data_IF_694012399782
#
_entry.id   IF_694012399782
#
_cell.length_a   1.000
_cell.length_b   1.000
_cell.length_c   1.000
_cell.angle_alpha   90.00
_cell.angle_beta   90.00
_cell.angle_gamma   90.00
#
_symmetry.space_group_name_H-M   'P 1'
#
loop_
_entity.id
_entity.type
_entity.pdbx_description
1 polymer ?
#
# COMPACT_ATOMS: atom_id res chain seq x y z
N UNK A 1 3.30 5.03 -32.20
CA UNK A 1 2.90 5.63 -31.34
C UNK A 1 2.94 4.69 -30.23
N UNK A 2 3.17 4.91 -28.87
CA UNK A 2 3.03 3.86 -27.70
C UNK A 2 1.49 3.88 -27.44
N UNK A 3 1.47 2.92 -27.16
CA UNK A 3 0.16 2.49 -26.39
C UNK A 3 0.21 3.35 -25.24
N UNK A 4 -1.37 3.75 -25.02
CA UNK A 4 -1.32 4.28 -23.67
C UNK A 4 -1.81 3.41 -22.36
N UNK A 5 -0.92 3.32 -21.56
CA UNK A 5 -1.03 2.57 -20.32
C UNK A 5 -2.16 2.24 -19.83
N UNK A 6 -2.19 1.01 -19.70
CA UNK A 6 -3.83 0.65 -18.51
C UNK A 6 -3.34 0.90 -17.64
N UNK A 7 -4.56 1.12 -16.94
CA UNK A 7 -4.52 1.37 -14.85
C UNK A 7 -5.51 0.72 -14.68
N UNK A 8 -5.19 -0.33 -13.55
CA UNK A 8 -6.02 -1.10 -13.27
C UNK A 8 -5.50 -1.24 -11.47
N UNK A 9 -6.89 -1.03 -11.13
CA UNK A 9 -7.56 -0.69 -9.45
C UNK A 9 -7.85 -1.94 -8.81
N UNK A 10 -7.07 -2.34 -7.80
CA UNK A 10 -7.30 -3.25 -6.67
C UNK A 10 -7.80 -2.80 -5.54
N UNK A 11 -9.33 -2.93 -5.35
CA UNK A 11 -9.51 -2.62 -4.02
C UNK A 11 -9.80 -3.92 -2.57
N UNK A 12 -9.48 -3.56 -1.43
CA UNK A 12 -9.30 -4.19 -0.53
C UNK A 12 -10.04 -5.78 -0.55
N UNK A 13 -11.08 -5.77 -0.87
CA UNK A 13 -11.88 -7.28 -0.90
C UNK A 13 -10.54 -8.13 -2.00
N UNK A 14 -10.45 -7.58 -3.00
CA UNK A 14 -9.57 -8.17 -4.20
C UNK A 14 -8.11 -8.31 -3.99
N UNK A 15 -7.83 -7.86 -2.62
CA UNK A 15 -6.79 -8.03 -2.26
C UNK A 15 -6.86 -8.43 -0.34
N UNK A 16 -7.83 -9.28 0.07
CA UNK A 16 -8.31 -9.96 1.28
C UNK A 16 -7.15 -10.74 1.79
N UNK A 17 -6.51 -11.80 1.19
CA UNK A 17 -5.54 -12.93 1.55
C UNK A 17 -4.72 -13.45 -0.20
N UNK A 18 -4.16 -14.21 0.33
CA UNK A 18 -2.59 -14.81 -1.07
C UNK A 18 -3.90 -15.20 -2.11
N UNK A 19 -4.55 -15.92 -2.10
CA UNK A 19 -5.47 -16.12 -3.05
C UNK A 19 -6.43 -15.01 -4.65
N UNK A 20 -6.45 -13.90 -3.52
CA UNK A 20 -7.21 -12.61 -4.14
C UNK A 20 -5.73 -12.08 -4.61
N UNK A 21 -4.54 -12.05 -4.18
CA UNK A 21 -3.34 -11.52 -4.75
C UNK A 21 -3.14 -12.70 -5.48
N UNK A 22 -2.99 -13.76 -5.61
CA UNK A 22 -2.68 -14.17 -6.75
C UNK A 22 -3.84 -14.04 -8.05
N UNK A 23 -4.90 -13.72 -7.76
CA UNK A 23 -6.21 -13.35 -8.98
C UNK A 23 -5.29 -12.63 -9.60
N UNK A 24 -4.99 -11.22 -8.70
CA UNK A 24 -4.89 -9.94 -8.99
C UNK A 24 -3.57 -9.73 -10.01
N UNK A 25 -2.88 -10.39 -9.61
CA UNK A 25 -1.52 -10.92 -10.06
C UNK A 25 -2.02 -11.80 -11.77
N UNK A 26 -2.42 -12.48 -11.60
CA UNK A 26 -3.15 -12.58 -12.95
C UNK A 26 -3.50 -12.01 -13.81
N UNK A 27 -4.28 -11.13 -13.32
CA UNK A 27 -5.07 -10.00 -14.18
C UNK A 27 -3.87 -8.85 -14.72
N UNK A 28 -3.18 -8.18 -13.96
CA UNK A 28 -2.13 -7.53 -14.73
C UNK A 28 -1.21 -8.34 -15.29
N UNK A 29 -0.39 -9.69 -14.85
CA UNK A 29 0.28 -10.59 -16.17
C UNK A 29 -0.36 -10.77 -17.50
N UNK A 30 -1.82 -10.79 -17.34
CA UNK A 30 -2.45 -11.13 -18.75
C UNK A 30 -2.42 -9.48 -19.33
N UNK A 31 -2.60 -8.24 -18.81
CA UNK A 31 -2.90 -6.89 -19.49
C UNK A 31 -1.42 -6.67 -19.86
N UNK A 32 -0.49 -6.94 -19.79
CA UNK A 32 1.20 -6.71 -20.16
C UNK A 32 0.95 -6.73 -21.15
N UNK A 33 0.55 -7.94 -21.38
CA UNK A 33 1.20 -8.59 -22.67
C UNK A 33 0.66 -7.82 -23.96
N UNK A 34 -0.44 -7.17 -23.82
CA UNK A 34 -0.95 -6.04 -24.85
C UNK A 34 -0.54 -4.66 -24.57
N UNK A 35 -0.24 -4.33 -23.52
CA UNK A 35 0.15 -3.01 -23.33
C UNK A 35 1.03 -2.65 -22.25
N UNK A 36 1.69 -0.94 -21.67
CA UNK A 36 1.91 -1.08 -20.44
C UNK A 36 1.04 -0.71 -19.37
N UNK A 37 0.92 -1.54 -18.23
CA UNK A 37 0.54 -1.71 -16.97
C UNK A 37 1.27 -0.75 -16.13
N UNK A 38 0.00 -0.13 -15.12
CA UNK A 38 -0.05 0.44 -13.57
C UNK A 38 -0.93 0.06 -13.10
N UNK A 39 -0.65 -0.23 -11.86
CA UNK A 39 -1.37 -0.94 -10.98
C UNK A 39 -1.87 -0.34 -9.70
N UNK A 40 -3.14 0.28 -9.20
CA UNK A 40 -3.40 0.89 -7.70
C UNK A 40 -3.81 -0.19 -7.10
N UNK A 41 -3.03 -0.28 -5.77
CA UNK A 41 -3.77 -0.68 -4.62
C UNK A 41 -4.09 -0.68 -3.57
N UNK A 42 -5.24 -1.01 -2.86
CA UNK A 42 -5.65 -1.05 -1.47
C UNK A 42 -5.13 -1.98 -0.51
N UNK A 43 -5.19 -1.28 0.58
CA UNK A 43 -4.92 -1.87 1.85
C UNK A 43 -5.30 -3.44 1.84
N UNK A 44 -5.32 -4.65 2.54
CA UNK A 44 -5.95 -5.82 2.59
C UNK A 44 -6.86 -5.26 3.63
N UNK A 45 -8.20 -5.99 3.19
CA UNK A 45 -9.70 -5.60 3.95
C UNK A 45 -9.34 -5.94 5.33
N UNK A 46 -9.66 -4.71 6.02
CA UNK A 46 -9.73 -4.86 7.52
C UNK A 46 -8.07 -3.97 8.19
N UNK A 47 -7.23 -4.11 7.55
CA UNK A 47 -6.14 -3.34 8.08
C UNK A 47 -5.98 -2.13 8.00
N UNK A 48 -7.13 -1.21 7.20
CA UNK A 48 -6.93 0.40 7.41
C UNK A 48 -7.97 0.23 8.56
N UNK A 49 -8.99 -0.34 8.76
CA UNK A 49 -9.61 -0.52 10.14
C UNK A 49 -8.94 -0.62 11.61
N UNK A 50 -8.30 -1.14 11.51
CA UNK A 50 -7.37 -1.76 12.04
C UNK A 50 -6.43 -0.80 13.02
N UNK A 51 -5.57 -0.22 11.04
CA UNK A 51 -4.38 0.85 11.47
C UNK A 51 -5.29 2.17 12.24
N UNK A 52 -6.37 2.49 11.51
CA UNK A 52 -6.92 3.83 11.79
C UNK A 52 -7.45 3.84 13.69
N UNK A 53 -7.96 2.66 13.89
CA UNK A 53 -8.35 2.01 15.03
C UNK A 53 -7.36 2.15 16.40
N UNK A 54 -6.18 1.77 16.19
CA UNK A 54 -5.28 1.98 16.71
C UNK A 54 -4.43 3.32 16.85
N UNK A 55 -4.20 4.48 15.74
CA UNK A 55 -4.54 5.48 15.93
C UNK A 55 -5.05 6.59 16.84
N UNK A 56 -6.64 6.06 16.68
CA UNK A 56 -7.15 6.86 17.30
C UNK A 56 -6.93 6.65 19.06
N UNK A 57 -6.57 5.30 19.62
CA UNK A 57 -6.32 5.12 20.92
C UNK A 57 -5.32 5.81 21.43
N UNK A 58 -4.08 6.34 20.25
CA UNK A 58 -3.10 6.65 20.87
C UNK A 58 -3.18 8.31 20.71
N UNK A 59 -4.22 8.65 20.52
CA UNK A 59 -4.30 10.14 20.26
C UNK A 59 -5.20 10.89 21.59
N UNK A 60 -6.06 9.65 22.55
CA UNK A 60 -7.33 9.85 23.46
C UNK A 60 -8.56 9.88 23.05
N UNK A 61 -8.63 10.27 21.24
CA UNK A 61 -9.69 10.71 20.90
C UNK A 61 -10.95 9.98 20.93
N UNK A 62 -10.93 8.33 21.18
CA UNK A 62 -11.89 7.38 21.10
C UNK A 62 -12.22 6.72 22.61
N UNK A 63 -13.27 6.85 23.24
CA UNK A 63 -13.87 5.83 23.69
C UNK A 63 -14.10 4.38 23.53
N UNK A 64 -13.24 3.87 22.99
CA UNK A 64 -13.15 2.24 23.24
C UNK A 64 -13.73 1.50 22.03
N UNK A 65 -15.27 1.93 21.26
CA UNK A 65 -15.53 1.10 19.98
C UNK A 65 -15.81 1.29 18.85
N UNK A 66 -15.37 0.76 18.05
CA UNK A 66 -15.46 0.90 16.78
C UNK A 66 -16.81 0.68 15.84
N UNK A 67 -17.14 1.55 14.95
CA UNK A 67 -18.07 1.26 14.37
C UNK A 67 -18.46 0.04 14.29
N UNK A 68 -17.66 -1.04 14.04
CA UNK A 68 -17.98 -2.65 14.18
C UNK A 68 -17.62 -3.45 14.99
N UNK A 69 -18.02 -3.02 16.64
CA UNK A 69 -17.79 -3.67 17.49
C UNK A 69 -16.53 -4.23 18.26
N UNK A 70 -15.66 -3.99 17.65
CA UNK A 70 -13.95 -4.57 17.92
C UNK A 70 -13.32 -3.89 19.30
N UNK A 71 -13.06 -3.77 20.54
CA UNK A 71 -12.45 -3.63 21.71
C UNK A 71 -11.05 -3.43 20.84
N UNK A 72 -10.39 -2.49 20.56
CA UNK A 72 -8.91 -2.49 20.14
C UNK A 72 -8.10 -2.34 21.78
N UNK A 73 -7.42 -3.69 22.50
CA UNK A 73 -7.37 -3.87 23.85
C UNK A 73 -5.80 -4.02 23.85
N UNK A 74 -4.57 -4.01 22.16
CA UNK A 74 -3.56 -4.45 21.78
C UNK A 74 -2.82 -3.42 21.85
N UNK A 75 -1.04 -3.73 22.34
CA UNK A 75 0.08 -2.63 22.77
C UNK A 75 0.18 -2.85 21.13
N UNK A 76 1.22 -2.19 20.93
CA UNK A 76 2.14 -2.22 19.77
C UNK A 76 2.36 -3.27 19.47
N UNK A 77 3.30 -4.27 20.32
CA UNK A 77 3.57 -5.45 20.07
C UNK A 77 2.56 -6.52 19.39
N UNK A 78 1.34 -6.13 19.71
CA UNK A 78 -0.15 -7.24 19.53
C UNK A 78 -0.42 -6.48 17.95
N UNK A 79 -0.49 -5.61 17.89
CA UNK A 79 -0.66 -5.20 16.52
C UNK A 79 0.38 -5.12 15.32
N UNK A 80 1.97 -5.11 15.67
CA UNK A 80 2.33 -5.59 14.86
C UNK A 80 2.78 -7.03 14.75
N UNK A 81 2.41 -7.48 15.19
CA UNK A 81 1.88 -9.26 15.32
C UNK A 81 1.05 -9.62 14.49
N UNK A 82 -0.42 -9.60 14.67
CA UNK A 82 -1.17 -9.57 13.78
C UNK A 82 -0.88 -9.27 12.71
N UNK A 83 -0.65 -8.11 12.10
CA UNK A 83 -0.31 -7.37 10.92
C UNK A 83 0.85 -7.99 10.08
N UNK A 84 2.09 -8.37 11.29
CA UNK A 84 3.05 -9.73 10.25
C UNK A 84 2.79 -10.69 10.17
N UNK A 85 2.11 -11.87 11.09
CA UNK A 85 1.12 -12.82 10.56
C UNK A 85 0.21 -12.86 9.15
N UNK A 86 -0.26 -12.03 9.10
CA UNK A 86 -1.42 -11.84 8.06
C UNK A 86 -0.47 -11.42 6.52
N UNK A 87 0.34 -10.63 6.91
CA UNK A 87 1.01 -10.04 5.67
C UNK A 87 1.91 -10.97 5.19
N UNK A 88 3.02 -11.58 6.36
CA UNK A 88 4.07 -12.86 5.68
C UNK A 88 2.79 -13.92 4.80
N UNK A 89 2.18 -14.69 5.37
CA UNK A 89 0.93 -15.52 5.36
C UNK A 89 0.75 -14.97 3.96
N UNK A 90 0.05 -13.78 3.92
CA UNK A 90 -0.44 -13.61 2.43
C UNK A 90 0.76 -13.71 1.47
N UNK A 91 1.70 -13.08 1.60
CA UNK A 91 3.29 -13.63 0.95
C UNK A 91 3.51 -14.92 0.52
N UNK A 92 3.40 -15.88 1.71
CA UNK A 92 3.80 -16.94 1.47
C UNK A 92 2.83 -17.80 0.32
N UNK A 93 1.35 -17.75 0.41
CA UNK A 93 0.43 -17.80 0.06
C UNK A 93 0.23 -17.50 -2.11
N UNK A 94 0.79 -15.96 -1.93
CA UNK A 94 0.67 -15.61 -3.28
C UNK A 94 1.66 -15.42 -4.35
N UNK A 95 3.44 -15.67 -3.21
CA UNK A 95 5.05 -15.48 -4.30
C UNK A 95 5.41 -16.36 -3.90
N UNK A 96 6.00 -17.13 -5.08
CA UNK A 96 6.78 -18.05 -5.16
C UNK A 96 8.14 -17.66 -5.47
N UNK A 97 8.87 -19.02 -5.58
CA UNK A 97 10.24 -19.37 -5.74
C UNK A 97 11.11 -18.35 -5.38
N UNK A 98 12.49 -17.71 -5.88
CA UNK A 98 13.49 -16.63 -5.84
C UNK A 98 12.86 -15.14 -4.93
N UNK A 99 11.57 -14.37 -5.62
CA UNK A 99 11.19 -13.29 -4.77
C UNK A 99 10.38 -13.37 -3.51
N UNK A 100 9.84 -14.45 -2.99
CA UNK A 100 9.62 -14.54 -1.75
C UNK A 100 10.60 -14.02 -0.60
N UNK A 101 11.63 -14.32 -0.74
CA UNK A 101 12.16 -13.66 0.77
C UNK A 101 12.80 -12.37 0.44
N UNK A 102 13.05 -11.86 -0.48
CA UNK A 102 12.80 -10.04 -0.76
C UNK A 102 11.47 -9.49 -0.99
N UNK A 103 10.49 -10.00 -0.70
CA UNK A 103 9.25 -9.89 -0.65
C UNK A 103 9.00 -9.88 1.20
N UNK A 104 9.35 -10.49 1.75
CA UNK A 104 9.24 -11.23 3.19
C UNK A 104 10.21 -9.90 3.93
N UNK A 105 11.73 -9.56 3.26
CA UNK A 105 12.34 -8.61 3.88
C UNK A 105 12.10 -7.32 3.72
N UNK A 106 11.06 -6.90 2.77
CA UNK A 106 10.23 -5.37 2.15
C UNK A 106 8.97 -5.52 3.37
N UNK A 107 8.14 -6.59 3.62
CA UNK A 107 7.06 -6.40 4.64
C UNK A 107 7.65 -5.96 5.52
N UNK A 108 9.14 -6.78 6.51
CA UNK A 108 9.62 -6.47 8.20
C UNK A 108 10.54 -5.30 7.94
N UNK A 109 10.75 -4.84 7.08
CA UNK A 109 11.52 -3.02 6.99
C UNK A 109 10.15 -1.64 7.37
N UNK A 110 8.70 -2.42 6.31
CA UNK A 110 7.70 -1.50 6.35
C UNK A 110 6.77 -1.45 7.88
N UNK A 111 7.27 -2.71 8.36
CA UNK A 111 6.23 -2.99 9.71
C UNK A 111 7.27 -2.81 10.72
N UNK A 112 8.54 -2.56 10.57
CA UNK A 112 9.73 -1.52 11.65
C UNK A 112 9.36 -0.12 11.57
N UNK A 113 9.20 0.28 10.13
CA UNK A 113 8.89 1.98 9.71
C UNK A 113 7.20 1.93 10.46
N UNK A 114 6.32 1.06 9.95
CA UNK A 114 4.90 1.57 11.11
C UNK A 114 5.21 1.98 12.48
N UNK A 115 6.08 1.05 13.43
CA UNK A 115 6.41 0.82 14.79
C UNK A 115 6.89 2.51 15.09
N UNK A 116 7.65 2.84 14.06
CA UNK A 116 8.42 4.29 14.08
C UNK A 116 7.41 5.44 13.94
N UNK A 117 6.78 4.87 13.23
CA UNK A 117 5.42 6.34 12.74
C UNK A 117 4.67 6.56 13.99
N UNK A 118 4.76 4.81 14.88
CA UNK A 118 3.55 5.06 15.74
C UNK A 118 4.05 6.00 17.07
N UNK A 119 5.31 6.00 16.92
CA UNK A 119 6.14 6.15 17.99
C UNK A 119 6.26 7.71 17.83
N UNK A 120 6.53 8.17 16.62
CA UNK A 120 6.97 9.27 16.38
C UNK A 120 5.48 10.66 16.80
N UNK A 121 6.07 11.40 17.15
CA UNK A 121 5.13 12.97 17.62
C UNK A 121 4.42 13.48 16.12
N UNK A 122 2.86 13.54 16.15
CA UNK A 122 2.27 13.93 15.18
C UNK A 122 2.04 15.17 15.56
N UNK A 123 1.80 16.72 14.80
CA UNK A 123 0.90 17.69 15.07
C UNK A 123 -0.79 17.74 15.53
N UNK A 124 -1.26 16.94 14.70
CA UNK A 124 -2.77 16.54 14.71
C UNK A 124 -2.71 15.11 14.80
N UNK A 125 -3.87 14.74 15.41
CA UNK A 125 -4.83 13.35 14.82
C UNK A 125 -4.76 13.15 13.49
N UNK A 126 -5.24 13.99 12.53
CA UNK A 126 -5.25 13.68 11.55
C UNK A 126 -3.92 13.37 10.56
N UNK A 127 -2.62 14.49 11.33
CA UNK A 127 -1.44 13.56 10.72
C UNK A 127 -1.29 12.79 11.02
N UNK A 128 -1.45 12.10 12.19
CA UNK A 128 -0.96 10.33 12.84
C UNK A 128 -1.76 9.81 12.05
N UNK A 129 -3.34 9.76 12.06
CA UNK A 129 -4.24 9.07 11.11
C UNK A 129 -3.25 8.66 9.97
N UNK A 130 -3.07 9.49 9.11
CA UNK A 130 -3.02 9.88 7.93
C UNK A 130 -1.45 9.27 7.94
N UNK A 131 -0.31 9.38 8.61
CA UNK A 131 0.99 8.68 8.71
C UNK A 131 0.75 7.08 8.94
N UNK A 132 0.41 6.61 9.77
CA UNK A 132 -0.20 5.32 9.82
C UNK A 132 -1.14 4.32 8.91
N UNK A 133 -1.75 5.05 8.72
CA UNK A 133 -2.61 4.34 7.58
C UNK A 133 -2.16 4.09 6.39
N UNK A 134 -1.12 4.79 5.80
CA UNK A 134 -0.34 4.58 4.74
C UNK A 134 0.50 2.97 4.31
N UNK A 135 0.57 2.67 5.62
CA UNK A 135 0.97 1.17 5.79
C UNK A 135 0.85 0.43 5.02
N UNK A 136 -1.68 0.10 5.48
CA UNK A 136 -1.93 -1.02 4.89
C UNK A 136 -1.50 -1.23 3.12
N UNK A 137 -1.68 0.03 2.87
CA UNK A 137 -1.50 -0.21 1.27
C UNK A 137 0.23 -0.42 0.71
N UNK A 138 1.06 0.34 1.40
CA UNK A 138 2.26 0.00 1.49
C UNK A 138 2.85 -1.58 1.18
N UNK A 139 1.86 -2.32 2.30
CA UNK A 139 2.11 -3.65 2.93
C UNK A 139 1.28 -4.12 1.33
N UNK A 140 0.34 -4.33 1.41
CA UNK A 140 -0.26 -4.86 0.43
C UNK A 140 0.65 -4.72 -1.36
N UNK A 141 1.51 -3.38 -1.92
CA UNK A 141 1.61 -3.31 -2.60
C UNK A 141 2.96 -4.40 -3.06
N UNK A 142 3.75 -4.24 -1.74
CA UNK A 142 4.95 -5.48 -2.07
C UNK A 142 4.42 -6.67 -2.39
N UNK A 143 3.44 -7.30 -1.73
CA UNK A 143 2.80 -8.77 -1.78
C UNK A 143 2.15 -8.90 -3.16
N UNK A 144 1.48 -7.69 -4.32
CA UNK A 144 1.18 -7.51 -5.48
C UNK A 144 2.44 -7.71 -6.46
N UNK A 145 3.39 -6.88 -5.93
CA UNK A 145 4.30 -7.08 -6.96
C UNK A 145 5.57 -7.98 -7.11
N UNK A 146 5.57 -8.73 -6.02
CA UNK A 146 6.01 -9.99 -5.69
C UNK A 146 5.19 -11.20 -6.46
N UNK A 147 3.76 -10.94 -6.03
CA UNK A 147 2.58 -11.85 -6.99
C UNK A 147 2.91 -11.68 -8.81
N UNK A 148 2.91 -10.62 -9.02
CA UNK A 148 2.62 -10.22 -10.35
C UNK A 148 4.27 -10.96 -10.80
N UNK A 149 5.42 -10.58 -10.11
CA UNK A 149 6.73 -11.23 -10.73
C UNK A 149 6.64 -12.65 -10.68
N UNK A 150 6.14 -13.10 -9.86
CA UNK A 150 5.75 -14.39 -9.74
C UNK A 150 4.94 -15.23 -10.80
N UNK A 151 3.91 -14.45 -11.49
CA UNK A 151 3.36 -15.03 -12.56
C UNK A 151 3.86 -14.79 -13.86
N UNK A 152 5.28 -13.85 -13.78
CA UNK A 152 6.13 -13.83 -15.06
C UNK A 152 6.47 -12.46 -15.59
N UNK A 153 5.96 -11.41 -15.29
CA UNK A 153 6.50 -10.13 -15.63
C UNK A 153 7.06 -9.42 -14.74
N UNK A 154 7.77 -8.34 -15.01
CA UNK A 154 8.76 -8.11 -13.95
C UNK A 154 7.74 -7.02 -13.22
N UNK A 155 8.12 -6.88 -11.89
CA UNK A 155 6.71 -5.72 -11.21
C UNK A 155 7.46 -5.18 -10.30
N UNK A 156 7.41 -3.60 -10.20
CA UNK A 156 8.18 -3.07 -8.72
C UNK A 156 7.15 -1.97 -8.28
N UNK A 157 7.38 -1.94 -7.11
CA UNK A 157 6.52 -0.79 -6.13
C UNK A 157 7.05 0.31 -6.55
N UNK A 158 6.01 1.27 -7.02
CA UNK A 158 6.90 3.03 -6.90
C UNK A 158 7.40 3.23 -5.69
N UNK A 159 8.56 3.98 -5.97
CA UNK A 159 9.42 4.11 -4.47
C UNK A 159 8.80 5.50 -3.73
N UNK A 160 8.73 6.11 -4.59
CA UNK A 160 8.02 7.32 -4.14
C UNK A 160 6.57 7.71 -4.64
N UNK A 161 5.99 8.22 -3.75
CA UNK A 161 4.45 8.17 -3.96
C UNK A 161 3.96 9.33 -5.16
N UNK A 162 3.50 9.08 -6.70
CA UNK A 162 3.23 9.56 -7.24
C UNK A 162 1.89 10.92 -7.18
N UNK A 163 1.75 9.92 -6.36
CA UNK A 163 -0.11 11.68 -6.32
C UNK A 163 0.62 12.20 -5.19
N UNK A 164 0.77 13.86 -5.97
CA UNK A 164 0.69 15.46 -5.23
C UNK A 164 -0.90 15.63 -4.29
N UNK A 165 -0.65 15.93 -3.47
CA UNK A 165 -1.66 16.36 -2.57
C UNK A 165 -0.92 17.81 -1.86
N UNK A 166 -2.06 18.46 -1.06
CA UNK A 166 -2.26 19.51 -0.49
C UNK A 166 -2.17 18.59 1.37
N UNK A 167 -1.72 19.38 2.11
CA UNK A 167 -1.61 18.95 3.45
C UNK A 167 -3.04 19.09 4.30
N UNK A 168 -3.83 18.67 3.56
CA UNK A 168 -5.33 18.83 4.20
C UNK A 168 -5.81 17.25 5.18
N UNK A 169 -5.06 16.09 4.33
CA UNK A 169 -4.83 14.87 5.09
C UNK A 169 -6.32 14.24 5.10
N UNK A 170 -7.60 14.39 5.76
CA UNK A 170 -8.62 13.78 5.53
C UNK A 170 -9.35 14.01 4.09
N UNK A 171 -9.04 15.36 3.75
CA UNK A 171 -9.40 16.26 2.73
C UNK A 171 -9.00 16.55 1.85
N UNK A 172 -7.80 15.92 1.59
CA UNK A 172 -6.52 16.33 0.56
C UNK A 172 -7.24 16.37 -0.36
N UNK A 173 -6.81 17.15 -1.22
CA UNK A 173 -7.13 17.40 -2.70
C UNK A 173 -5.74 17.19 -3.48
N UNK A 174 -6.14 16.77 -4.96
CA UNK A 174 -5.24 16.36 -5.65
C UNK A 174 -4.74 17.50 -6.50
N UNK A 175 -3.02 17.51 -6.44
CA UNK A 175 -2.35 18.71 -7.45
C UNK A 175 -2.46 17.79 -8.88
N UNK A 176 -3.22 17.65 -9.68
CA UNK A 176 -2.98 17.27 -10.82
C UNK A 176 -1.99 17.49 -11.67
N UNK A 177 -1.64 18.36 -11.81
CA UNK A 177 -0.48 19.08 -12.53
C UNK A 177 0.81 18.69 -11.99
N UNK A 178 1.48 18.30 -11.05
CA UNK A 178 2.56 17.64 -9.81
C UNK A 178 2.13 16.31 -9.94
N UNK A 179 1.15 15.45 -9.67
CA UNK A 179 0.77 14.48 -9.84
C UNK A 179 1.26 13.70 -11.54
N UNK A 180 0.87 14.43 -12.31
CA UNK A 180 1.67 14.49 -13.79
C UNK A 180 3.08 14.48 -13.95
N UNK A 181 3.64 15.09 -13.24
CA UNK A 181 4.88 15.12 -13.45
C UNK A 181 5.52 14.01 -12.29
N UNK A 182 5.09 14.24 -11.55
CA UNK A 182 5.40 12.73 -10.55
C UNK A 182 5.73 11.01 -11.43
N UNK A 183 4.17 11.14 -11.97
CA UNK A 183 3.93 9.99 -12.23
C UNK A 183 4.79 9.93 -13.89
N UNK A 184 5.10 11.10 -14.44
CA UNK A 184 6.74 10.78 -15.80
C UNK A 184 7.73 10.61 -14.97
N UNK A 185 7.86 10.82 -13.65
CA UNK A 185 9.29 10.52 -13.24
C UNK A 185 9.59 9.42 -12.91
N UNK A 186 8.53 8.50 -11.99
CA UNK A 186 8.43 7.62 -11.14
C UNK A 186 7.75 6.25 -11.77
N UNK A 187 6.85 6.65 -12.31
CA UNK A 187 5.82 5.99 -13.06
C UNK A 187 6.24 5.50 -14.55
N UNK A 188 6.50 6.24 -15.46
CA UNK A 188 7.00 6.34 -16.77
C UNK A 188 8.30 5.61 -17.17
N UNK A 189 9.09 5.61 -16.57
CA UNK A 189 10.66 4.42 -16.83
C UNK A 189 9.75 3.09 -16.72
N UNK A 190 9.51 2.82 -15.41
CA UNK A 190 9.37 1.49 -15.28
C UNK A 190 8.38 0.97 -16.67
N UNK A 191 7.24 1.51 -16.75
CA UNK A 191 6.37 1.47 -17.96
C UNK A 191 7.15 1.73 -19.72
N UNK A 192 7.89 1.75 -19.74
CA UNK A 192 8.78 2.01 -20.82
C UNK A 192 10.13 0.93 -20.71
N UNK A 193 10.35 0.17 -19.68
CA UNK A 193 10.99 -0.90 -19.55
C UNK A 193 10.12 -1.91 -19.33
N UNK A 194 8.90 -2.06 -19.50
CA UNK A 194 7.99 -2.92 -19.64
C UNK A 194 7.75 -3.99 -17.81
N UNK A 195 8.27 -2.88 -17.17
CA UNK A 195 7.97 -3.42 -15.71
C UNK A 195 6.65 -3.09 -14.81
N UNK A 196 5.50 -3.81 -14.74
CA UNK A 196 4.08 -3.45 -13.96
C UNK A 196 4.79 -2.46 -13.12
N UNK A 197 4.15 -1.08 -12.97
CA UNK A 197 4.24 -0.20 -12.06
C UNK A 197 3.28 -0.43 -10.72
N UNK A 198 3.43 -1.05 -9.82
CA UNK A 198 2.48 -1.28 -8.60
C UNK A 198 2.25 -0.24 -7.74
N UNK A 199 1.47 0.61 -7.41
CA UNK A 199 1.33 1.90 -6.93
C UNK A 199 0.13 1.72 -5.47
N UNK A 200 1.14 2.34 -4.37
CA UNK A 200 0.27 2.18 -3.23
C UNK A 200 -0.77 3.08 -3.55
N UNK A 201 -2.43 2.57 -3.07
CA UNK A 201 -3.34 3.31 -3.13
C UNK A 201 -3.74 4.59 -2.10
N UNK A 202 -4.63 5.46 -2.18
CA UNK A 202 -4.68 6.16 -1.39
C UNK A 202 -3.89 6.68 -0.15
N UNK A 203 -2.35 6.87 -0.98
CA UNK A 203 -1.32 7.57 -0.74
C UNK A 203 -0.91 9.07 -1.65
N UNK A 204 -0.89 10.25 -0.99
CA UNK A 204 -0.52 11.01 -1.62
C UNK A 204 0.75 11.99 -0.71
N UNK A 205 1.71 12.53 -1.39
CA UNK A 205 2.77 13.24 -0.77
C UNK A 205 2.26 15.16 -0.59
N UNK A 206 2.03 15.87 0.19
CA UNK A 206 2.35 17.38 0.16
C UNK A 206 3.68 17.83 -0.31
N UNK A 207 3.92 18.80 -0.79
CA UNK A 207 5.05 19.85 -1.07
C UNK A 207 5.76 19.67 0.54
N UNK A 208 5.22 19.59 1.18
CA UNK A 208 6.05 19.92 2.74
C UNK A 208 7.00 18.48 3.46
N UNK A 209 5.78 17.49 2.97
CA UNK A 209 6.75 16.01 2.77
C UNK A 209 5.59 15.17 4.11
N UNK A 210 4.40 15.99 3.90
CA UNK A 210 3.41 15.19 4.51
C UNK A 210 2.49 14.60 3.95
#
# INVERSE_FOLDING_TARGET
MRERPLVIKFGGTSVGGGAQFVRAAKIAAEAVQSRPVAVIVSAMSGTTDTLLGYADITTGTTNRTTSTGATHEGSVAELHRTLSERHLRAASEAVSGEHLPGVEERLQVLLEQLIEAINAPAETAAARRAAIAVYGERLSAEILAGAISSAGPPASVVERDPIATDARFDEAEVDAAETRARCSRHVGPLLDEGVVAVVPGYVGRSPEGL
#
